data_IF_956992604079
#
_entry.id   IF_956992604079
#
_cell.length_a   1.000
_cell.length_b   1.000
_cell.length_c   1.000
_cell.angle_alpha   90.00
_cell.angle_beta   90.00
_cell.angle_gamma   90.00
#
_symmetry.space_group_name_H-M   'P 1'
#
loop_
_entity.id
_entity.type
_entity.pdbx_description
1 polymer ?
#
# COMPACT_ATOMS: atom_id res chain seq x y z
N UNK A 1 -12.87 74.75 -12.62
CA UNK A 1 -12.21 73.87 -12.77
C UNK A 1 -12.56 72.81 -11.66
N UNK A 2 -13.15 71.89 -12.57
CA UNK A 2 -14.00 70.68 -11.65
C UNK A 2 -12.66 69.34 -11.69
N UNK A 3 -12.56 68.84 -10.17
CA UNK A 3 -11.82 67.78 -10.34
C UNK A 3 -12.49 66.36 -10.42
N UNK A 4 -11.89 66.10 -11.05
CA UNK A 4 -12.31 64.67 -11.72
C UNK A 4 -11.13 63.63 -11.23
N UNK A 5 -12.50 63.03 -10.06
CA UNK A 5 -11.77 62.07 -9.36
C UNK A 5 -12.03 60.61 -10.07
N UNK A 6 -10.74 60.11 -10.44
CA UNK A 6 -10.63 58.92 -11.15
C UNK A 6 -11.03 57.57 -9.84
N UNK A 7 -12.37 57.33 -9.67
CA UNK A 7 -12.73 56.02 -9.28
C UNK A 7 -11.53 55.16 -9.87
N UNK A 8 -10.57 54.73 -9.36
CA UNK A 8 -9.66 52.94 -10.06
C UNK A 8 -10.97 52.31 -8.99
N UNK A 9 -11.48 51.45 -9.82
CA UNK A 9 -12.12 50.32 -9.96
C UNK A 9 -11.68 49.31 -8.98
N UNK A 10 -11.31 48.86 -8.07
CA UNK A 10 -10.50 47.96 -7.26
C UNK A 10 -11.18 46.78 -7.30
N UNK A 11 -10.41 46.35 -8.33
CA UNK A 11 -11.15 44.96 -8.68
C UNK A 11 -10.67 44.00 -8.18
N UNK A 12 -11.68 43.76 -7.09
CA UNK A 12 -12.08 43.03 -5.61
C UNK A 12 -11.06 42.04 -6.39
N UNK A 13 -10.05 41.75 -5.79
CA UNK A 13 -9.63 40.19 -5.63
C UNK A 13 -10.50 39.47 -5.08
N UNK A 14 -10.82 38.23 -5.13
CA UNK A 14 -11.59 37.32 -5.09
C UNK A 14 -10.81 36.80 -3.70
N UNK A 15 -11.21 37.23 -2.55
CA UNK A 15 -10.71 35.96 -1.53
C UNK A 15 -10.52 34.89 -1.76
N UNK A 16 -9.59 34.37 -1.81
CA UNK A 16 -9.85 32.39 -1.89
C UNK A 16 -10.40 32.03 -0.84
N UNK A 17 -11.15 31.58 -1.21
CA UNK A 17 -12.22 30.47 -0.06
C UNK A 17 -11.35 30.06 0.93
N UNK A 18 -11.34 30.32 2.20
CA UNK A 18 -10.47 29.79 3.41
C UNK A 18 -10.42 28.32 3.24
N UNK A 19 -9.19 28.03 3.45
CA UNK A 19 -9.28 26.29 3.31
C UNK A 19 -9.94 25.70 4.66
N UNK A 20 -10.50 24.30 4.27
CA UNK A 20 -10.99 23.75 4.84
C UNK A 20 -11.27 22.37 4.29
N UNK A 21 -11.24 21.53 4.97
CA UNK A 21 -11.45 19.60 4.54
C UNK A 21 -11.92 19.03 5.46
N UNK A 22 -12.85 18.24 4.79
CA UNK A 22 -13.72 16.83 5.44
C UNK A 22 -13.62 15.85 5.04
N UNK A 23 -14.31 14.81 5.25
CA UNK A 23 -13.96 13.30 4.99
C UNK A 23 -13.25 12.45 5.57
N UNK A 24 -12.98 11.10 5.77
CA UNK A 24 -12.47 9.49 6.15
C UNK A 24 -13.52 9.25 7.09
N UNK A 25 -12.30 7.89 7.54
CA UNK A 25 -13.33 7.08 8.16
C UNK A 25 -13.42 7.75 10.03
N UNK A 26 -12.33 8.63 10.04
CA UNK A 26 -11.94 9.24 11.21
C UNK A 26 -11.34 10.98 11.10
N UNK A 27 -11.49 11.23 12.24
CA UNK A 27 -10.58 12.99 11.71
C UNK A 27 -10.01 12.99 13.04
N UNK A 28 -8.69 13.23 13.00
CA UNK A 28 -7.97 13.13 14.85
C UNK A 28 -7.29 14.86 14.42
N UNK A 29 -7.25 15.12 15.76
CA UNK A 29 -6.29 16.55 16.10
C UNK A 29 -5.13 16.15 17.13
N UNK A 30 -4.05 16.29 16.22
CA UNK A 30 -2.69 15.59 17.27
C UNK A 30 -1.57 16.54 17.17
N UNK A 31 -1.47 17.42 18.18
CA UNK A 31 -0.55 18.15 18.08
C UNK A 31 -0.84 19.79 17.14
N UNK A 32 -0.50 20.05 16.40
CA UNK A 32 -0.54 21.32 15.53
C UNK A 32 -1.25 20.30 14.12
N UNK A 33 -1.61 19.24 14.24
CA UNK A 33 -2.29 18.55 12.61
C UNK A 33 -3.29 18.20 12.49
N UNK A 34 -4.07 18.14 11.62
CA UNK A 34 -5.40 17.41 11.61
C UNK A 34 -5.26 16.25 10.53
N UNK A 35 -5.46 15.05 11.12
CA UNK A 35 -5.20 13.79 10.39
C UNK A 35 -6.92 13.27 9.48
N UNK A 36 -6.93 13.44 8.83
CA UNK A 36 -7.97 12.32 7.92
C UNK A 36 -7.39 10.85 7.48
N UNK A 37 -8.17 9.83 8.43
CA UNK A 37 -7.58 8.49 7.97
C UNK A 37 -8.43 7.53 7.45
N UNK A 38 -8.15 7.14 5.85
CA UNK A 38 -9.19 6.02 5.32
C UNK A 38 -8.69 4.89 5.15
N UNK A 39 -9.68 3.81 5.80
CA UNK A 39 -9.75 2.25 5.94
C UNK A 39 -10.60 1.64 5.11
N UNK A 40 -11.18 2.65 4.02
CA UNK A 40 -12.41 1.99 2.93
C UNK A 40 -12.28 3.58 1.92
N UNK A 41 -12.89 3.09 0.68
CA UNK A 41 -13.01 4.30 -0.02
C UNK A 41 -14.18 5.20 0.17
N UNK A 42 -13.60 6.38 -0.05
CA UNK A 42 -14.56 7.48 0.81
C UNK A 42 -14.25 8.80 -0.56
N UNK A 43 -14.88 10.03 -0.18
CA UNK A 43 -14.87 11.46 -0.52
C UNK A 43 -13.69 11.66 0.85
N UNK A 44 -12.79 12.64 -0.07
CA UNK A 44 -12.13 13.72 0.44
C UNK A 44 -12.45 15.42 0.36
N UNK A 45 -13.24 15.86 1.00
CA UNK A 45 -13.97 17.57 0.16
C UNK A 45 -13.13 18.40 0.79
N UNK A 46 -12.60 19.21 -0.54
CA UNK A 46 -11.76 20.72 0.33
C UNK A 46 -12.27 21.82 -0.61
N UNK A 47 -12.60 22.80 0.43
CA UNK A 47 -12.72 24.23 0.32
C UNK A 47 -11.29 25.01 0.48
N UNK A 48 -11.13 25.91 -0.68
CA UNK A 48 -10.29 26.80 -0.71
C UNK A 48 -9.04 26.01 -1.50
N UNK A 49 -7.42 26.40 -0.94
CA UNK A 49 -6.77 25.72 -1.49
C UNK A 49 -5.78 25.15 -0.23
N UNK A 50 -4.84 24.45 0.13
CA UNK A 50 -4.15 24.47 1.23
C UNK A 50 -2.89 23.20 0.52
N UNK A 51 -2.27 22.84 1.65
CA UNK A 51 -0.78 21.92 1.67
C UNK A 51 -1.10 20.65 2.25
N UNK A 52 -1.04 19.80 1.95
CA UNK A 52 -0.91 18.52 3.20
C UNK A 52 0.07 17.47 2.88
N UNK A 53 0.06 16.69 3.66
CA UNK A 53 1.09 15.35 3.84
C UNK A 53 0.26 14.12 3.16
N UNK A 54 0.84 13.20 2.51
CA UNK A 54 0.30 12.47 1.89
C UNK A 54 0.84 10.90 2.52
N UNK A 55 0.37 9.65 3.23
CA UNK A 55 0.74 8.20 3.41
C UNK A 55 -0.40 8.04 2.58
N UNK A 56 0.08 6.53 1.80
CA UNK A 56 -0.59 6.19 0.74
C UNK A 56 0.18 5.03 1.12
N UNK A 57 -0.63 3.78 1.40
CA UNK A 57 -0.48 2.48 1.50
C UNK A 57 -1.88 1.40 0.65
N UNK A 58 -0.60 0.57 -0.25
CA UNK A 58 -1.48 -0.33 -0.96
C UNK A 58 -2.24 -1.30 -0.41
N UNK A 59 -2.73 -2.01 -1.42
CA UNK A 59 -3.47 -3.06 -0.67
C UNK A 59 -1.94 -4.67 -0.29
N UNK A 60 -1.67 -5.27 0.05
CA UNK A 60 -0.77 -6.65 -0.08
C UNK A 60 -1.09 -7.63 -0.53
N UNK A 61 -0.36 -8.64 -1.29
CA UNK A 61 -0.39 -9.69 -1.58
C UNK A 61 -0.65 -10.73 -1.51
N UNK A 62 -1.39 -11.50 -1.67
CA UNK A 62 -1.31 -12.98 -1.04
C UNK A 62 -0.20 -13.76 -0.92
N UNK A 63 -0.11 -14.74 -0.15
CA UNK A 63 0.49 -15.66 0.46
C UNK A 63 0.10 -17.19 -1.20
N UNK A 64 1.29 -17.45 -1.61
CA UNK A 64 1.15 -18.80 -2.67
C UNK A 64 0.58 -19.55 -2.71
N UNK A 65 -0.64 -20.56 -3.26
CA UNK A 65 -0.94 -21.43 -3.02
C UNK A 65 -0.92 -22.68 -3.96
N UNK A 66 -0.85 -24.15 -3.37
CA UNK A 66 -0.28 -25.25 -3.91
C UNK A 66 -2.05 -26.11 -4.44
N UNK A 67 -2.60 -26.34 -5.47
CA UNK A 67 -3.55 -27.34 -5.95
C UNK A 67 -3.12 -28.73 -6.48
N UNK A 68 -2.13 -29.22 -6.34
CA UNK A 68 -1.64 -30.81 -6.67
C UNK A 68 -0.47 -30.85 -5.94
N UNK A 69 -0.83 -31.90 -5.69
CA UNK A 69 -0.07 -32.71 -4.78
C UNK A 69 1.72 -32.84 -5.49
N UNK A 70 2.91 -32.33 -4.70
CA UNK A 70 4.56 -32.82 -5.52
C UNK A 70 5.44 -31.65 -4.67
N UNK A 71 4.80 -30.62 -4.04
CA UNK A 71 5.76 -29.91 -3.37
C UNK A 71 5.00 -29.20 -2.19
N UNK A 72 6.05 -29.08 -1.41
CA UNK A 72 5.93 -28.88 0.02
C UNK A 72 5.52 -27.45 0.69
N UNK A 73 5.86 -26.36 0.15
CA UNK A 73 5.74 -24.63 0.65
C UNK A 73 5.24 -23.95 -0.34
N UNK A 74 4.98 -22.67 -0.02
CA UNK A 74 3.93 -21.75 -0.95
C UNK A 74 5.22 -20.26 -0.31
N UNK A 75 5.38 -19.50 -1.41
CA UNK A 75 5.87 -18.02 -0.97
C UNK A 75 4.98 -17.40 -0.59
N UNK A 76 5.69 -16.55 0.78
CA UNK A 76 5.30 -15.13 1.20
C UNK A 76 4.36 -14.35 0.13
N UNK A 77 3.58 -13.54 0.57
CA UNK A 77 3.22 -12.36 -1.03
C UNK A 77 3.80 -11.43 -0.55
N UNK A 78 3.84 -10.28 -1.84
CA UNK A 78 4.81 -9.04 -0.92
C UNK A 78 3.81 -7.92 -0.49
N UNK A 79 4.82 -6.87 0.05
CA UNK A 79 3.58 -5.80 0.78
C UNK A 79 3.37 -5.08 -0.25
N UNK A 80 1.92 -3.88 -0.43
CA UNK A 80 1.45 -3.33 -0.93
C UNK A 80 2.54 -2.19 -0.79
N UNK A 81 2.94 -1.20 -1.75
CA UNK A 81 3.31 0.11 -2.19
C UNK A 81 3.22 0.50 -0.90
N UNK A 82 4.16 1.49 -0.79
CA UNK A 82 4.10 2.25 0.55
C UNK A 82 5.03 3.89 0.34
N UNK A 83 3.85 5.09 -0.18
CA UNK A 83 4.23 6.10 -0.98
C UNK A 83 3.95 7.37 0.54
N UNK A 84 5.28 8.54 0.68
CA UNK A 84 4.37 9.74 1.29
C UNK A 84 5.00 11.18 0.44
N UNK A 85 4.41 11.65 0.79
CA UNK A 85 4.06 12.85 -0.62
C UNK A 85 4.22 14.10 0.79
N UNK A 86 5.10 14.65 0.69
CA UNK A 86 5.44 15.94 1.84
C UNK A 86 5.29 17.38 0.91
N UNK A 87 3.82 17.91 1.47
CA UNK A 87 3.92 18.94 0.97
C UNK A 87 3.05 19.06 -0.41
N UNK A 88 2.27 18.42 -0.36
CA UNK A 88 1.54 18.37 -1.54
C UNK A 88 0.13 19.34 -1.89
N UNK A 89 0.27 20.54 -3.07
CA UNK A 89 -0.86 20.78 -2.85
C UNK A 89 -2.11 20.76 -3.10
N UNK A 90 -3.08 21.10 -2.58
CA UNK A 90 -4.37 20.40 -2.95
C UNK A 90 -5.38 21.65 -3.48
N UNK A 91 -6.08 22.01 -4.08
CA UNK A 91 -7.17 22.64 -4.73
C UNK A 91 -8.89 22.17 -3.88
N UNK A 92 -9.53 23.52 -3.61
CA UNK A 92 -11.20 22.88 -3.62
C UNK A 92 -11.46 21.71 -4.39
N UNK A 93 -12.53 21.07 -4.33
CA UNK A 93 -13.08 19.67 -4.93
C UNK A 93 -13.29 18.73 -3.66
N UNK A 94 -13.81 17.66 -4.45
CA UNK A 94 -14.06 16.75 -4.10
C UNK A 94 -13.26 15.85 -4.79
N UNK A 95 -12.28 15.00 -4.28
CA UNK A 95 -11.64 14.26 -4.14
C UNK A 95 -11.38 12.78 -3.95
N UNK A 96 -11.07 11.53 -4.50
CA UNK A 96 -11.45 10.22 -4.04
C UNK A 96 -10.38 9.45 -3.32
N UNK A 97 -10.28 9.26 -2.59
CA UNK A 97 -9.77 8.07 -1.68
C UNK A 97 -10.22 7.12 -2.15
N UNK A 98 -9.12 6.17 -2.57
CA UNK A 98 -9.48 4.85 -3.17
C UNK A 98 -8.82 3.77 -2.45
N UNK A 99 -9.45 3.18 -1.90
CA UNK A 99 -8.69 2.12 -0.46
C UNK A 99 -8.36 0.55 -1.25
N UNK A 100 -7.44 0.11 -2.00
CA UNK A 100 -7.27 -1.09 -2.25
C UNK A 100 -7.08 -2.51 -1.63
N UNK A 101 -7.73 -3.42 -1.66
CA UNK A 101 -7.46 -4.57 -0.64
C UNK A 101 -6.91 -5.52 -1.23
N UNK A 102 -6.66 -6.23 -0.13
CA UNK A 102 -5.54 -7.35 -0.10
C UNK A 102 -5.78 -7.97 -0.96
N UNK A 103 -5.01 -9.02 -1.49
CA UNK A 103 -5.09 -9.55 -2.76
C UNK A 103 -5.44 -11.57 -1.59
N UNK A 104 -6.46 -12.16 -2.63
CA UNK A 104 -7.02 -13.29 -2.02
C UNK A 104 -5.40 -14.02 -2.22
N UNK A 105 -5.11 -15.32 -1.77
CA UNK A 105 -4.18 -16.21 -1.93
C UNK A 105 -3.71 -16.45 -3.40
N UNK A 106 -2.38 -16.39 -3.56
CA UNK A 106 -1.97 -16.53 -4.81
C UNK A 106 -2.34 -15.25 -5.84
N UNK A 107 -2.89 -14.31 -5.29
CA UNK A 107 -3.29 -12.79 -6.41
C UNK A 107 -2.97 -12.05 -5.34
N UNK A 108 -2.51 -10.94 -6.88
CA UNK A 108 -1.73 -9.71 -5.98
C UNK A 108 -3.04 -8.70 -5.71
N UNK A 109 -2.91 -7.92 -4.41
CA UNK A 109 -3.33 -6.78 -3.91
C UNK A 109 -3.89 -5.54 -5.24
N UNK A 110 -4.87 -4.63 -5.00
CA UNK A 110 -4.80 -3.94 -5.42
C UNK A 110 -4.52 -2.28 -4.97
N UNK A 111 -4.32 -1.50 -5.86
CA UNK A 111 -3.62 -0.34 -5.27
C UNK A 111 -4.51 0.65 -4.41
N UNK A 112 -3.97 1.74 -4.35
CA UNK A 112 -4.00 2.84 -3.32
C UNK A 112 -3.71 4.00 -3.81
N UNK A 113 -5.43 5.09 -3.73
CA UNK A 113 -4.49 6.48 -4.58
C UNK A 113 -5.77 7.42 -4.03
N UNK A 114 -5.31 8.80 -3.71
CA UNK A 114 -6.08 10.14 -3.81
C UNK A 114 -6.07 10.12 -5.12
N UNK A 115 -7.36 10.51 -6.14
CA UNK A 115 -7.42 10.88 -7.42
C UNK A 115 -7.80 12.12 -7.09
N UNK A 116 -6.94 12.84 -7.25
CA UNK A 116 -7.25 14.33 -7.20
C UNK A 116 -8.14 15.27 -8.46
N UNK A 117 -9.51 15.42 -8.02
CA UNK A 117 -10.12 16.41 -9.24
C UNK A 117 -9.40 17.13 -10.16
N UNK A 118 -9.21 16.55 -11.38
CA UNK A 118 -8.22 17.28 -12.42
C UNK A 118 -6.56 17.27 -11.99
N UNK A 119 -5.92 16.60 -11.15
CA UNK A 119 -4.59 16.59 -11.63
C UNK A 119 -4.58 15.09 -11.56
N UNK A 120 -3.19 14.78 -11.37
CA UNK A 120 -2.54 13.55 -11.44
C UNK A 120 -3.11 12.73 -10.06
N UNK A 121 -2.91 11.38 -10.09
CA UNK A 121 -3.18 10.42 -8.95
C UNK A 121 -2.06 10.24 -7.94
N UNK A 122 -2.25 10.59 -6.31
CA UNK A 122 -1.27 9.88 -5.63
C UNK A 122 -1.36 9.06 -5.58
N UNK A 123 -0.58 7.96 -6.13
CA UNK A 123 -1.26 6.35 -5.45
C UNK A 123 0.05 5.61 -5.39
N UNK A 124 0.23 4.42 -4.66
CA UNK A 124 0.50 3.43 -4.85
C UNK A 124 0.32 2.16 -5.20
N UNK A 125 1.52 1.51 -5.10
CA UNK A 125 1.15 0.27 -6.31
C UNK A 125 0.79 -1.22 -5.52
N UNK A 126 0.03 -2.01 -5.79
CA UNK A 126 -0.71 -3.33 -4.90
C UNK A 126 0.98 -4.48 -4.89
N UNK A 127 0.87 -4.90 -3.81
CA UNK A 127 2.20 -5.95 -3.12
C UNK A 127 1.42 -7.53 -4.36
N UNK A 128 3.10 -7.60 -5.00
CA UNK A 128 2.83 -9.00 -5.44
C UNK A 128 2.65 -10.31 -5.19
N UNK A 129 1.94 -10.71 -5.67
CA UNK A 129 1.38 -12.18 -5.06
C UNK A 129 2.97 -13.31 -4.84
N UNK A 130 2.87 -14.14 -3.67
CA UNK A 130 3.77 -15.27 -3.74
C UNK A 130 3.56 -16.21 -4.70
N UNK A 131 4.81 -16.76 -4.63
CA UNK A 131 5.16 -17.97 -6.36
C UNK A 131 3.47 -18.77 -5.85
N UNK A 132 3.10 -19.13 -7.05
CA UNK A 132 1.95 -20.60 -6.55
C UNK A 132 2.20 -21.75 -7.43
N UNK A 133 1.65 -22.91 -7.33
CA UNK A 133 2.09 -23.89 -8.03
C UNK A 133 0.93 -23.93 -9.58
N UNK A 134 1.07 -23.68 -10.63
CA UNK A 134 0.45 -24.00 -11.79
C UNK A 134 0.89 -25.05 -12.68
N UNK A 135 -0.10 -25.91 -13.17
CA UNK A 135 0.24 -26.95 -13.83
C UNK A 135 0.73 -26.65 -15.40
N UNK A 136 2.05 -26.39 -15.52
CA UNK A 136 2.23 -26.31 -16.91
C UNK A 136 3.10 -24.56 -17.22
N UNK A 137 2.99 -23.56 -15.91
CA UNK A 137 3.59 -22.22 -16.50
C UNK A 137 4.70 -22.04 -15.52
N UNK A 138 4.93 -20.64 -15.32
CA UNK A 138 6.13 -20.11 -14.62
C UNK A 138 5.32 -19.90 -12.84
N UNK A 139 4.69 -21.06 -12.60
CA UNK A 139 3.76 -20.51 -11.30
C UNK A 139 4.43 -20.51 -10.05
N UNK A 140 5.83 -20.92 -10.12
CA UNK A 140 7.02 -20.74 -8.94
C UNK A 140 7.42 -19.47 -9.20
N UNK A 141 7.32 -18.68 -9.52
CA UNK A 141 7.83 -16.97 -10.00
C UNK A 141 6.87 -16.53 -9.39
N UNK A 142 7.77 -15.17 -8.23
CA UNK A 142 6.91 -14.10 -7.47
C UNK A 142 6.31 -13.25 -8.18
N UNK A 143 5.53 -12.71 -8.08
CA UNK A 143 4.50 -11.70 -8.96
C UNK A 143 5.47 -10.27 -8.49
N UNK A 144 5.75 -9.51 -9.32
CA UNK A 144 5.98 -7.85 -9.19
C UNK A 144 4.64 -6.95 -8.44
N UNK A 145 5.62 -6.36 -8.10
CA UNK A 145 4.61 -5.18 -6.94
C UNK A 145 4.63 -4.01 -6.58
N UNK A 146 3.98 -2.94 -5.86
CA UNK A 146 4.62 -2.37 -4.76
C UNK A 146 5.73 -2.60 -3.81
N UNK A 147 5.67 -3.96 -3.33
CA UNK A 147 6.92 -5.21 -3.21
C UNK A 147 6.28 -6.79 -3.73
N UNK A 148 7.19 -7.09 -4.11
CA UNK A 148 7.57 -8.15 -5.33
C UNK A 148 7.29 -9.76 -4.04
N UNK A 149 6.24 -10.27 -4.65
CA UNK A 149 6.60 -12.01 -3.73
C UNK A 149 7.20 -12.53 -3.96
N UNK A 150 7.39 -13.72 -3.26
CA UNK A 150 8.27 -14.81 -2.75
C UNK A 150 8.66 -15.71 -3.96
N UNK A 151 9.61 -16.12 -4.11
CA UNK A 151 9.66 -16.79 -5.31
C UNK A 151 9.49 -18.56 -4.35
N UNK A 152 9.74 -19.39 -5.08
CA UNK A 152 9.69 -21.10 -4.62
C UNK A 152 10.44 -22.13 -5.48
N UNK A 153 10.85 -22.81 -5.42
CA UNK A 153 11.57 -23.77 -6.15
C UNK A 153 12.67 -23.60 -6.91
N UNK A 154 13.62 -22.69 -6.47
CA UNK A 154 14.71 -22.36 -7.19
C UNK A 154 14.31 -21.10 -8.09
N UNK A 155 12.99 -20.38 -8.26
CA UNK A 155 12.50 -19.43 -8.91
C UNK A 155 12.60 -18.11 -8.02
N UNK A 156 12.54 -17.13 -8.72
CA UNK A 156 12.57 -15.66 -8.88
C UNK A 156 11.78 -15.39 -8.18
N UNK A 157 12.10 -14.88 -6.89
CA UNK A 157 10.76 -13.70 -6.58
C UNK A 157 10.77 -12.38 -7.66
N UNK A 158 9.59 -11.80 -6.89
CA UNK A 158 9.35 -10.83 -7.99
C UNK A 158 9.79 -9.13 -7.23
N UNK A 159 9.89 -8.57 -8.41
CA UNK A 159 10.45 -6.79 -8.36
C UNK A 159 9.56 -6.22 -7.82
N UNK A 160 9.69 -5.29 -6.83
CA UNK A 160 9.08 -4.24 -6.15
C UNK A 160 9.51 -3.15 -7.13
N UNK A 161 8.72 -2.24 -6.66
CA UNK A 161 8.57 -0.94 -7.49
C UNK A 161 9.41 -0.18 -6.75
N UNK A 162 10.72 0.30 -7.51
CA UNK A 162 11.34 1.68 -7.14
C UNK A 162 11.04 2.66 -6.06
N UNK A 163 11.01 3.02 -4.74
CA UNK A 163 10.85 4.38 -4.05
C UNK A 163 9.12 3.81 -3.75
N UNK A 164 8.74 2.69 -3.30
CA UNK A 164 7.50 2.09 -2.85
C UNK A 164 6.99 0.95 -2.10
N UNK A 165 8.13 -0.03 -2.58
CA UNK A 165 8.80 -1.41 -1.53
C UNK A 165 10.41 -1.73 -2.49
N UNK A 166 10.54 -2.94 -1.85
CA UNK A 166 11.47 -3.79 -2.27
C UNK A 166 10.82 -5.73 -3.05
N UNK A 167 12.13 -6.18 -3.37
CA UNK A 167 11.92 -7.25 -4.06
C UNK A 167 11.54 -8.81 -3.29
N UNK A 168 10.84 -9.30 -3.51
CA UNK A 168 10.79 -10.43 -2.59
C UNK A 168 11.64 -11.62 -2.97
N UNK A 169 12.01 -12.70 -2.18
CA UNK A 169 13.35 -13.55 -2.12
C UNK A 169 13.12 -14.32 -3.33
N UNK A 170 14.32 -14.33 -3.47
CA UNK A 170 14.61 -15.20 -4.94
C UNK A 170 15.56 -16.32 -3.99
N UNK A 171 14.74 -17.97 -4.37
CA UNK A 171 15.07 -18.98 -3.89
C UNK A 171 16.30 -19.86 -4.73
N UNK A 172 17.21 -19.88 -4.32
CA UNK A 172 18.04 -20.68 -4.85
C UNK A 172 18.15 -22.03 -6.08
N UNK A 173 18.45 -22.81 -7.03
CA UNK A 173 18.54 -23.93 -7.37
C UNK A 173 18.52 -25.21 -7.04
N UNK A 174 17.63 -26.09 -6.53
CA UNK A 174 17.89 -27.08 -5.97
C UNK A 174 17.45 -27.49 -4.29
N UNK A 175 17.11 -25.75 -3.98
CA UNK A 175 16.39 -26.00 -2.40
C UNK A 175 14.67 -25.59 -2.70
N UNK A 176 13.97 -27.22 -2.95
CA UNK A 176 13.11 -27.68 -3.02
C UNK A 176 11.65 -27.86 -1.45
N UNK A 177 13.02 -27.22 -0.30
CA UNK A 177 12.09 -27.47 0.78
C UNK A 177 11.94 -26.03 1.68
N UNK A 178 12.56 -25.11 0.57
CA UNK A 178 11.76 -23.71 1.04
C UNK A 178 11.41 -22.33 -0.02
N UNK A 179 10.23 -21.79 0.34
CA UNK A 179 9.86 -21.23 -0.20
C UNK A 179 10.04 -19.57 0.60
N UNK A 180 10.43 -18.64 -0.50
CA UNK A 180 10.80 -16.87 -0.27
C UNK A 180 9.54 -16.57 0.05
N UNK A 181 10.39 -15.29 1.21
CA UNK A 181 9.03 -14.18 1.49
C UNK A 181 8.72 -13.08 0.54
N UNK A 182 8.03 -12.29 0.65
CA UNK A 182 7.79 -11.16 -0.21
C UNK A 182 8.12 -10.11 0.49
N UNK A 183 8.82 -9.15 -0.34
CA UNK A 183 9.62 -7.91 0.01
C UNK A 183 8.75 -7.15 1.22
N UNK A 184 9.23 -6.08 1.72
CA UNK A 184 8.19 -5.32 2.81
C UNK A 184 9.03 -3.39 2.08
N UNK A 185 8.42 -2.50 2.50
CA UNK A 185 8.52 -1.26 1.88
C UNK A 185 9.64 -0.90 2.55
N UNK A 186 10.02 -1.34 4.09
CA UNK A 186 11.36 -0.98 4.59
C UNK A 186 12.77 -1.91 4.22
N UNK A 187 12.18 -3.20 3.13
CA UNK A 187 13.27 -4.58 3.04
C UNK A 187 12.93 -4.99 2.50
N UNK A 188 14.05 -5.60 1.69
CA UNK A 188 13.70 -7.27 0.66
C UNK A 188 13.40 -8.69 1.86
N UNK A 189 12.78 -9.14 0.93
CA UNK A 189 12.35 -10.65 1.26
C UNK A 189 13.69 -11.67 2.00
N UNK A 190 13.50 -12.14 2.78
CA UNK A 190 14.40 -13.10 3.55
C UNK A 190 13.55 -14.36 2.76
N UNK A 191 15.10 -15.47 3.24
CA UNK A 191 14.43 -17.10 2.88
C UNK A 191 13.08 -17.86 3.56
N UNK A 192 12.96 -16.90 4.81
CA UNK A 192 11.28 -17.71 5.16
C UNK A 192 10.64 -16.33 6.00
N UNK A 193 11.60 -15.15 6.12
CA UNK A 193 11.03 -14.15 7.33
C UNK A 193 10.86 -12.56 5.67
N UNK A 194 9.22 -12.43 6.15
CA UNK A 194 9.24 -11.43 4.80
C UNK A 194 9.92 -9.96 5.32
N UNK A 195 10.03 -9.51 4.39
CA UNK A 195 10.83 -8.12 4.15
C UNK A 195 9.94 -7.29 5.01
N UNK A 196 10.96 -6.33 6.15
CA UNK A 196 10.73 -5.78 6.94
C UNK A 196 9.48 -4.42 6.46
N UNK A 197 8.80 -4.07 7.29
CA UNK A 197 7.63 -2.98 6.72
C UNK A 197 8.47 -1.48 7.23
N UNK A 198 7.90 -0.45 6.69
CA UNK A 198 8.64 0.77 6.91
C UNK A 198 7.54 1.49 7.82
N UNK A 199 8.23 2.21 9.02
CA UNK A 199 7.65 3.31 9.25
C UNK A 199 7.93 4.92 9.25
N UNK A 200 6.87 5.92 9.04
CA UNK A 200 7.17 7.08 8.90
C UNK A 200 6.72 7.64 9.88
N UNK A 201 7.99 8.44 10.74
CA UNK A 201 7.55 9.34 12.28
C UNK A 201 6.12 10.52 12.08
N UNK A 202 6.08 11.31 10.53
CA UNK A 202 4.89 12.37 10.49
C UNK A 202 3.92 11.83 11.03
N UNK A 203 3.30 9.96 10.33
CA UNK A 203 2.27 9.10 10.67
C UNK A 203 2.15 8.48 11.59
N UNK A 204 2.56 8.76 12.95
CA UNK A 204 2.39 8.29 13.98
C UNK A 204 3.77 7.52 14.38
N UNK A 205 4.41 7.09 13.03
CA UNK A 205 5.23 6.10 13.37
C UNK A 205 5.22 4.43 13.47
N UNK A 206 3.60 4.20 12.95
CA UNK A 206 3.20 2.91 12.56
C UNK A 206 3.98 2.30 11.77
N UNK A 207 4.38 0.90 11.52
CA UNK A 207 4.70 -0.07 10.89
C UNK A 207 3.83 0.10 10.15
N UNK A 208 3.97 0.22 8.79
CA UNK A 208 2.86 -0.65 7.31
C UNK A 208 3.59 -1.25 6.37
N UNK A 209 3.27 -2.20 5.61
CA UNK A 209 4.10 -2.86 4.21
C UNK A 209 4.78 -3.93 4.33
N UNK A 210 4.54 -4.68 5.74
CA UNK A 210 5.43 -5.63 5.94
C UNK A 210 5.20 -6.84 5.11
N UNK A 211 6.05 -7.40 4.39
CA UNK A 211 6.11 -8.84 3.21
C UNK A 211 5.62 -9.90 4.05
N UNK A 212 4.88 -10.85 3.27
CA UNK A 212 4.29 -12.33 4.39
C UNK A 212 5.80 -12.71 3.90
N UNK A 213 5.36 -13.93 5.31
CA UNK A 213 6.88 -14.82 5.42
C UNK A 213 6.24 -15.50 4.72
N UNK A 214 7.53 -16.17 3.78
CA UNK A 214 7.80 -17.85 3.20
C UNK A 214 6.84 -18.67 4.02
N UNK A 215 6.41 -19.86 3.90
CA UNK A 215 6.02 -20.87 4.18
C UNK A 215 6.40 -21.67 5.56
N UNK A 216 5.88 -20.63 6.85
CA UNK A 216 6.72 -21.38 8.06
C UNK A 216 5.39 -22.48 8.60
N UNK A 217 6.08 -23.50 9.69
CA UNK A 217 5.20 -24.52 10.08
C UNK A 217 3.95 -23.69 10.60
N UNK A 218 3.13 -23.82 10.49
CA UNK A 218 1.34 -23.67 10.72
C UNK A 218 1.16 -22.45 9.59
N UNK A 219 1.72 -22.22 9.17
CA UNK A 219 1.44 -21.02 8.10
C UNK A 219 0.60 -20.65 7.45
N UNK A 220 0.09 -19.68 6.40
CA UNK A 220 -1.11 -19.46 5.73
C UNK A 220 -1.94 -18.17 6.50
N UNK A 221 -1.43 -17.40 7.11
CA UNK A 221 -2.29 -16.01 8.27
C UNK A 221 -1.77 -15.29 6.91
N UNK A 222 -3.13 -14.57 7.04
CA UNK A 222 -3.48 -13.52 6.35
C UNK A 222 -2.64 -12.35 6.66
N UNK A 223 -2.67 -11.26 6.00
CA UNK A 223 -2.06 -10.05 6.10
C UNK A 223 -3.08 -9.08 7.24
N UNK A 224 -2.32 -8.31 8.20
CA UNK A 224 -3.33 -7.48 8.87
C UNK A 224 -3.90 -6.51 7.99
N UNK A 225 -5.66 -6.38 8.17
CA UNK A 225 -6.23 -5.19 7.61
C UNK A 225 -5.66 -3.62 7.41
N UNK A 226 -5.70 -3.00 6.64
CA UNK A 226 -5.08 -1.62 6.62
C UNK A 226 -3.83 -0.70 7.26
N UNK A 227 -2.96 -2.15 6.57
CA UNK A 227 -1.63 -2.09 6.89
C UNK A 227 -0.69 -2.15 5.55
N UNK A 228 -1.44 -2.80 4.30
CA UNK A 228 -0.79 -3.38 2.89
C UNK A 228 0.09 -4.91 3.53
N UNK A 229 0.00 -5.57 4.31
CA UNK A 229 1.24 -6.36 4.83
C UNK A 229 0.54 -7.62 3.44
N UNK A 230 1.85 -8.25 3.02
CA UNK A 230 1.34 -9.64 2.24
C UNK A 230 1.46 -10.54 3.10
N UNK A 231 0.03 -11.38 2.89
CA UNK A 231 -0.14 -12.69 2.94
C UNK A 231 1.01 -13.99 3.73
N UNK A 232 1.12 -14.37 4.58
CA UNK A 232 1.78 -15.64 4.43
C UNK A 232 1.66 -16.73 3.89
N UNK A 233 2.90 -17.31 2.80
CA UNK A 233 3.35 -18.88 2.66
C UNK A 233 2.38 -19.81 3.82
N UNK A 234 2.19 -21.12 2.71
CA UNK A 234 2.10 -22.29 3.92
C UNK A 234 2.65 -23.61 3.83
N UNK A 235 3.40 -23.63 4.61
CA UNK A 235 3.77 -25.20 4.23
C UNK A 235 3.71 -26.61 4.72
N UNK A 236 3.78 -27.53 4.43
CA UNK A 236 3.12 -29.07 4.56
C UNK A 236 3.01 -29.05 5.87
N UNK A 237 2.42 -29.66 6.57
CA UNK A 237 2.47 -30.59 7.69
C UNK A 237 1.37 -31.43 6.84
N UNK A 238 1.41 -32.59 6.68
CA UNK A 238 0.52 -33.84 6.30
C UNK A 238 0.30 -33.96 5.48
N UNK A 239 -1.39 -34.96 5.38
CA UNK A 239 -1.68 -35.29 3.82
C UNK A 239 -2.34 -34.35 2.97
N UNK A 240 -2.42 -34.36 1.40
CA UNK A 240 -2.56 -33.82 0.67
C UNK A 240 -4.05 -33.65 0.90
N UNK A 241 -4.85 -32.25 -0.04
CA UNK A 241 -4.56 -32.19 -1.36
C UNK A 241 -4.81 -30.85 -1.37
N UNK A 242 -4.42 -29.57 -0.73
CA UNK A 242 -4.67 -28.22 -0.89
C UNK A 242 -3.86 -27.57 0.02
N UNK A 243 -3.15 -26.67 -0.48
CA UNK A 243 -2.20 -25.86 0.72
C UNK A 243 -2.47 -24.49 0.33
N UNK A 244 -3.20 -23.30 1.07
CA UNK A 244 -3.33 -22.15 0.44
C UNK A 244 -3.32 -21.12 1.38
N UNK A 245 -2.62 -20.30 0.75
CA UNK A 245 -1.58 -18.71 1.88
C UNK A 245 -2.35 -18.25 2.56
N UNK A 246 -1.44 -17.42 3.06
CA UNK A 246 -3.12 -16.12 3.37
C UNK A 246 -3.20 -15.16 2.76
N UNK A 247 -4.39 -14.16 2.57
CA UNK A 247 -4.78 -13.15 1.96
C UNK A 247 -3.90 -11.70 2.40
N UNK A 248 -3.21 -11.33 1.20
CA UNK A 248 -2.69 -9.88 1.96
C UNK A 248 -3.70 -8.52 2.96
N UNK A 249 -3.80 -8.20 3.71
CA UNK A 249 -3.85 -6.80 4.12
C UNK A 249 -4.43 -5.61 2.92
N UNK A 250 -5.57 -5.21 3.58
CA UNK A 250 -5.77 -4.22 2.78
C UNK A 250 -5.01 -2.98 2.95
N UNK A 251 -5.05 -1.89 2.09
CA UNK A 251 -4.52 -0.66 2.29
C UNK A 251 -5.01 0.00 3.63
N UNK A 252 -4.38 1.74 2.83
CA UNK A 252 -5.16 2.80 3.95
C UNK A 252 -4.62 3.79 3.21
N UNK A 253 -5.20 5.50 3.49
CA UNK A 253 -4.44 6.59 2.80
C UNK A 253 -5.07 7.17 4.81
N UNK A 254 -3.75 7.92 4.97
CA UNK A 254 -3.56 9.31 5.98
C UNK A 254 -3.52 10.33 5.17
N UNK A 255 -4.20 11.02 5.92
CA UNK A 255 -3.84 12.74 4.97
C UNK A 255 -3.91 13.50 6.27
N UNK A 256 -2.42 14.57 6.11
CA UNK A 256 -2.52 15.22 7.53
C UNK A 256 -3.01 16.96 6.80
N UNK A 257 -2.63 17.81 7.56
CA UNK A 257 -2.57 19.31 7.26
C UNK A 257 -2.28 19.84 8.74
N UNK A 258 -1.58 20.89 8.71
CA UNK A 258 -1.28 22.24 9.95
C UNK A 258 -3.44 22.66 10.21
N UNK A 259 -3.46 22.36 11.51
CA UNK A 259 -4.89 22.85 11.94
C UNK A 259 -4.80 24.29 11.88
N UNK A 260 -3.75 25.26 11.90
CA UNK A 260 -3.77 26.71 11.69
C UNK A 260 -4.41 27.25 10.09
N UNK A 261 -4.13 26.01 9.38
CA UNK A 261 -4.61 26.72 8.14
C UNK A 261 -6.06 26.87 7.77
N UNK A 262 -6.78 26.02 8.47
CA UNK A 262 -7.98 26.20 8.73
C UNK A 262 -8.77 27.38 9.10
N UNK A 263 -9.38 28.03 8.39
CA UNK A 263 -10.04 29.33 8.24
C UNK A 263 -9.19 30.53 7.95
N UNK A 264 -8.07 30.40 7.10
CA UNK A 264 -7.61 31.18 6.48
C UNK A 264 -7.33 31.80 5.55
#
# INVERSE_FOLDING_TARGET
MPFSANIRTLMGSKLSDPFSASGGFSTTVVGDYTYHTYTSSGAFTVTGSGVIDLLVVAGGGGGGSTMTGGYNATAGGGAGGMRVSMNYDIYAGTHTASIGAGGASAYSGNATGLIASGSSSNGAVAGGAGAYHEVGGDGYRGRDGGSGGGGANGRTGGDGTAGQGNNGYHTSDGDMSYSGSGGGAGAVGGQQTGGAGLADSNFFGITFARGGDGAPQGGGQSGQVNTGNGGYGKAQQGQPPFYIGGNGGSGMIIIRYLTSQIGT
#
